data_IF_054976756118
#
_entry.id   IF_054976756118
#
_cell.length_a   1.000
_cell.length_b   1.000
_cell.length_c   1.000
_cell.angle_alpha   90.00
_cell.angle_beta   90.00
_cell.angle_gamma   90.00
#
_symmetry.space_group_name_H-M   'P 1'
#
loop_
_entity.id
_entity.type
_entity.pdbx_description
1 polymer ?
#
# COMPACT_ATOMS: atom_id res chain seq x y z
N UNK A 1 0.93 15.46 -9.58
CA UNK A 1 1.01 16.09 -10.99
C UNK A 1 2.20 15.97 -11.53
N UNK A 2 2.48 15.81 -12.85
CA UNK A 2 3.35 16.23 -13.54
C UNK A 2 2.95 17.73 -14.61
N UNK A 3 3.78 17.61 -15.40
CA UNK A 3 3.52 18.54 -16.62
C UNK A 3 2.39 18.28 -17.59
N UNK A 4 1.42 17.20 -16.90
CA UNK A 4 0.12 16.81 -17.74
C UNK A 4 -1.18 17.64 -17.12
N UNK A 5 -1.42 18.23 -17.26
CA UNK A 5 -2.66 18.91 -16.49
C UNK A 5 -4.21 17.96 -16.46
N UNK A 6 -4.03 18.05 -18.18
CA UNK A 6 -5.70 17.41 -18.54
C UNK A 6 -6.02 15.69 -18.30
N UNK A 7 -4.56 15.23 -17.55
CA UNK A 7 -4.85 13.57 -16.55
C UNK A 7 -6.19 14.27 -15.27
N UNK A 8 -6.15 15.38 -15.23
CA UNK A 8 -6.71 15.41 -13.89
C UNK A 8 -8.11 16.47 -14.12
N UNK A 9 -8.35 16.69 -15.40
CA UNK A 9 -9.14 17.05 -15.81
C UNK A 9 -10.69 15.67 -16.58
N UNK A 10 -9.59 14.94 -17.66
CA UNK A 10 -10.23 13.32 -17.78
C UNK A 10 -10.46 12.74 -16.93
N UNK A 11 -10.00 12.77 -15.43
CA UNK A 11 -9.83 11.74 -14.49
C UNK A 11 -11.42 12.38 -14.01
N UNK A 12 -11.78 13.91 -13.77
CA UNK A 12 -12.66 14.31 -13.19
C UNK A 12 -14.20 14.25 -13.87
N UNK A 13 -14.30 14.31 -15.37
CA UNK A 13 -14.54 14.50 -16.25
C UNK A 13 -15.34 13.03 -16.23
N UNK A 14 -14.69 11.62 -16.30
CA UNK A 14 -14.57 10.36 -15.96
C UNK A 14 -15.86 10.18 -14.74
N UNK A 15 -15.48 10.15 -13.85
CA UNK A 15 -15.45 10.42 -12.28
C UNK A 15 -17.22 11.00 -11.96
N UNK A 16 -17.38 12.34 -12.52
CA UNK A 16 -18.64 12.83 -12.96
C UNK A 16 -19.69 12.56 -14.03
N UNK A 17 -18.97 11.68 -15.43
CA UNK A 17 -19.76 10.78 -15.80
C UNK A 17 -20.32 9.54 -15.21
N UNK A 18 -19.83 9.03 -14.30
CA UNK A 18 -20.25 8.15 -12.86
C UNK A 18 -21.36 8.09 -12.40
N UNK A 19 -21.52 9.92 -12.44
CA UNK A 19 -22.61 10.17 -11.17
C UNK A 19 -21.68 10.58 -9.91
N UNK A 20 -19.87 10.27 -9.58
CA UNK A 20 -19.38 10.34 -8.35
C UNK A 20 -19.56 11.82 -8.44
N UNK A 21 -20.00 12.35 -7.43
CA UNK A 21 -19.83 13.95 -7.01
C UNK A 21 -18.58 14.72 -6.29
N UNK A 22 -17.39 15.48 -6.99
CA UNK A 22 -16.38 15.36 -5.98
C UNK A 22 -16.75 16.68 -5.81
N UNK A 23 -16.25 17.19 -4.76
CA UNK A 23 -16.21 18.32 -4.01
C UNK A 23 -15.10 18.88 -3.52
N UNK A 24 -14.18 18.57 -3.39
CA UNK A 24 -12.93 19.12 -3.46
C UNK A 24 -11.48 17.84 -4.79
N UNK A 25 -10.94 18.83 -5.07
CA UNK A 25 -9.65 18.31 -5.82
C UNK A 25 -8.11 18.62 -5.35
N UNK A 26 -7.56 17.75 -4.69
CA UNK A 26 -6.39 18.03 -4.00
C UNK A 26 -4.73 17.55 -5.09
N UNK A 27 -4.29 18.90 -5.53
CA UNK A 27 -2.83 18.64 -6.24
C UNK A 27 -2.09 18.42 -5.64
N UNK A 28 -1.40 17.02 -5.59
CA UNK A 28 -0.40 17.00 -5.01
C UNK A 28 1.35 16.74 -5.94
N UNK A 29 1.98 18.02 -5.88
CA UNK A 29 2.91 18.40 -7.12
C UNK A 29 4.60 18.42 -6.17
N UNK A 30 5.54 18.48 -7.41
CA UNK A 30 6.87 18.69 -6.67
C UNK A 30 6.95 20.44 -6.78
N UNK A 31 8.33 21.15 -7.05
CA UNK A 31 8.59 22.39 -7.11
C UNK A 31 8.27 23.01 -8.25
N UNK A 32 7.83 23.97 -8.90
CA UNK A 32 7.03 24.76 -9.64
C UNK A 32 8.25 25.30 -10.22
N UNK A 33 9.59 25.38 -10.07
CA UNK A 33 10.76 25.85 -10.42
C UNK A 33 11.13 25.48 -12.03
N UNK A 34 10.41 24.35 -12.11
CA UNK A 34 10.15 23.92 -13.29
C UNK A 34 8.74 24.41 -14.22
N UNK A 35 9.42 24.86 -15.28
CA UNK A 35 8.05 25.64 -16.08
C UNK A 35 7.29 24.83 -16.33
N UNK A 36 7.22 23.54 -16.97
CA UNK A 36 6.20 22.83 -17.13
C UNK A 36 5.44 22.91 -15.51
N UNK A 37 5.46 22.39 -14.75
CA UNK A 37 4.49 22.15 -13.37
C UNK A 37 4.13 23.16 -13.36
N UNK A 38 4.84 24.85 -13.08
CA UNK A 38 4.04 26.07 -12.99
C UNK A 38 2.84 26.00 -14.37
N UNK A 39 3.38 26.01 -15.80
CA UNK A 39 2.28 26.07 -16.28
C UNK A 39 0.97 25.41 -16.42
N UNK A 40 1.57 23.84 -15.73
CA UNK A 40 0.25 23.04 -15.80
C UNK A 40 -0.48 23.48 -14.63
N UNK A 41 0.06 24.15 -13.42
CA UNK A 41 -1.17 24.42 -12.42
C UNK A 41 -1.84 25.63 -12.67
N UNK A 42 -1.15 26.38 -13.57
CA UNK A 42 -1.96 27.88 -14.39
C UNK A 42 -2.79 27.01 -15.13
N UNK A 43 -3.07 25.91 -15.87
CA UNK A 43 -3.89 25.55 -16.17
C UNK A 43 -5.24 25.36 -15.69
N UNK A 44 -5.00 24.54 -14.73
CA UNK A 44 -5.73 23.67 -13.78
C UNK A 44 -6.81 24.92 -12.79
N UNK A 45 -5.95 26.00 -12.60
CA UNK A 45 -6.44 27.17 -11.81
C UNK A 45 -7.46 27.81 -12.53
N UNK A 46 -7.51 28.11 -13.53
CA UNK A 46 -8.34 28.64 -14.68
C UNK A 46 -9.73 27.91 -14.82
N UNK A 47 -9.52 26.04 -14.69
CA UNK A 47 -10.58 25.19 -14.65
C UNK A 47 -11.32 25.12 -13.56
N UNK A 48 -10.74 25.47 -12.66
CA UNK A 48 -11.53 25.93 -11.31
C UNK A 48 -11.61 27.32 -10.72
N UNK A 49 -11.67 28.19 -11.75
CA UNK A 49 -11.69 29.38 -11.56
C UNK A 49 -13.38 29.29 -10.74
N UNK A 50 -13.44 30.46 -9.52
CA UNK A 50 -14.42 30.49 -8.43
C UNK A 50 -14.87 29.53 -8.16
N UNK A 51 -13.62 28.80 -7.15
CA UNK A 51 -14.37 27.32 -6.67
C UNK A 51 -15.07 26.45 -7.28
N UNK A 52 -15.30 26.41 -8.53
CA UNK A 52 -16.37 25.12 -9.21
C UNK A 52 -15.08 24.74 -10.44
N UNK A 53 -15.99 23.51 -11.17
CA UNK A 53 -15.61 22.39 -11.90
C UNK A 53 -16.60 22.10 -12.67
N UNK A 54 -16.99 22.60 -14.41
CA UNK A 54 -18.06 22.71 -14.84
C UNK A 54 -19.05 22.79 -14.25
N UNK A 55 -19.62 23.80 -13.89
CA UNK A 55 -20.26 24.55 -13.58
C UNK A 55 -20.84 24.09 -11.81
N UNK A 56 -19.89 23.12 -11.37
CA UNK A 56 -20.47 22.30 -10.19
C UNK A 56 -19.52 23.08 -8.96
N UNK A 57 -19.79 23.55 -7.81
CA UNK A 57 -19.38 23.70 -7.07
C UNK A 57 -17.78 22.42 -6.70
N UNK A 58 -16.43 22.89 -6.63
CA UNK A 58 -15.49 22.10 -6.25
C UNK A 58 -14.14 22.60 -6.05
N UNK A 59 -14.10 22.67 -4.92
CA UNK A 59 -12.46 23.25 -4.50
C UNK A 59 -11.68 22.51 -5.14
N UNK A 60 -10.52 24.03 -5.15
CA UNK A 60 -8.97 23.30 -5.94
C UNK A 60 -7.79 23.71 -4.93
N UNK A 61 -7.21 23.10 -4.64
CA UNK A 61 -5.71 23.15 -3.67
C UNK A 61 -4.88 22.60 -3.90
N UNK A 62 -3.62 22.74 -3.88
CA UNK A 62 -2.36 22.36 -4.31
C UNK A 62 -1.57 22.26 -3.17
N UNK A 63 -0.92 21.06 -3.20
CA UNK A 63 -0.07 20.83 -2.07
C UNK A 63 1.49 20.55 -2.47
N UNK A 64 2.42 21.14 -2.34
CA UNK A 64 4.11 21.01 -2.93
C UNK A 64 4.35 20.28 -1.77
N UNK A 65 5.44 18.96 -2.28
CA UNK A 65 5.97 18.52 -1.64
C UNK A 65 7.38 18.91 -0.93
N UNK A 66 7.62 19.35 0.40
CA UNK A 66 8.56 19.81 0.90
C UNK A 66 9.49 19.05 1.46
N UNK A 67 10.88 19.23 1.47
CA UNK A 67 11.96 19.13 2.30
C UNK A 67 12.03 19.90 3.19
N UNK A 68 12.20 19.25 4.78
CA UNK A 68 12.24 20.66 5.48
C UNK A 68 10.99 22.26 4.65
N UNK A 69 11.57 23.56 4.80
CA UNK A 69 10.92 24.51 3.89
C UNK A 69 10.59 24.45 2.53
N UNK A 70 11.31 23.81 1.57
CA UNK A 70 11.97 23.88 0.49
C UNK A 70 10.85 23.09 0.21
N UNK A 71 10.28 23.45 -1.40
CA UNK A 71 9.67 22.06 -2.08
C UNK A 71 10.72 21.24 -3.04
N UNK A 72 10.86 20.15 -3.34
CA UNK A 72 11.53 19.20 -3.37
C UNK A 72 11.40 19.32 -5.21
N UNK A 73 12.32 19.41 -5.67
CA UNK A 73 12.74 19.41 -7.12
C UNK A 73 12.23 18.36 -7.91
N UNK A 74 13.62 17.57 -7.53
CA UNK A 74 13.00 15.68 -7.64
C UNK A 74 13.20 14.81 -6.52
N UNK A 75 12.60 13.60 -7.43
CA UNK A 75 12.56 12.78 -5.80
C UNK A 75 13.94 11.37 -6.59
N UNK A 76 15.32 12.10 -6.33
CA UNK A 76 16.97 11.70 -6.65
C UNK A 76 17.34 11.33 -5.48
N UNK A 77 16.57 11.35 -4.30
CA UNK A 77 17.38 10.81 -3.02
C UNK A 77 16.42 10.75 -2.02
N UNK A 78 17.00 9.19 -1.66
CA UNK A 78 16.05 8.63 0.00
C UNK A 78 15.31 9.78 0.70
N UNK A 79 16.08 11.22 1.11
CA UNK A 79 15.01 12.19 1.59
C UNK A 79 14.11 12.97 1.37
N UNK A 80 14.20 12.82 -0.16
CA UNK A 80 13.40 13.43 -0.83
C UNK A 80 12.15 12.40 -0.87
N UNK A 81 12.48 11.14 -1.43
CA UNK A 81 11.44 10.15 -1.15
C UNK A 81 10.53 9.62 -0.22
N UNK A 82 11.67 9.75 1.26
CA UNK A 82 10.47 9.80 2.56
C UNK A 82 9.88 11.05 2.97
N UNK A 83 10.43 12.33 1.97
CA UNK A 83 9.43 13.78 2.31
C UNK A 83 8.01 13.68 1.69
N UNK A 84 8.52 12.65 0.54
CA UNK A 84 7.12 12.52 -0.44
C UNK A 84 6.20 11.50 0.10
N UNK A 85 6.59 10.57 0.92
CA UNK A 85 5.93 9.61 1.10
C UNK A 85 5.01 10.39 2.83
N UNK A 86 6.08 10.76 3.74
CA UNK A 86 5.13 11.48 4.71
C UNK A 86 4.23 12.30 4.39
N UNK A 87 4.38 13.41 3.37
CA UNK A 87 3.38 14.04 2.36
C UNK A 87 1.74 13.56 2.32
N UNK A 88 2.19 12.14 1.24
CA UNK A 88 0.74 11.36 1.13
C UNK A 88 0.28 10.84 2.50
N UNK A 89 1.15 10.31 3.78
CA UNK A 89 0.48 9.94 4.62
C UNK A 89 -0.10 10.78 5.77
N UNK A 90 0.53 11.71 5.38
CA UNK A 90 -0.30 13.06 6.49
C UNK A 90 -1.34 13.25 6.00
N UNK A 91 -1.35 13.75 4.68
CA UNK A 91 -2.77 14.23 3.82
C UNK A 91 -3.77 13.24 3.62
N UNK A 92 -3.66 11.94 3.73
CA UNK A 92 -4.33 10.71 3.58
C UNK A 92 -5.08 10.26 5.03
N UNK A 93 -3.90 10.79 5.98
CA UNK A 93 -4.22 10.42 7.66
C UNK A 93 -5.91 11.28 7.84
N UNK A 94 -5.25 13.04 7.63
CA UNK A 94 -5.95 13.79 7.64
C UNK A 94 -7.03 13.93 7.03
N UNK A 95 -7.45 13.65 6.10
CA UNK A 95 -8.52 13.36 4.85
C UNK A 95 -9.56 12.46 6.01
N UNK A 96 -9.12 11.25 6.39
CA UNK A 96 -9.78 9.63 6.71
C UNK A 96 -10.38 10.42 7.96
N UNK A 97 -9.36 11.51 8.77
CA UNK A 97 -9.54 11.37 10.13
C UNK A 97 -11.19 12.81 10.01
N UNK A 98 -11.51 13.13 8.54
CA UNK A 98 -12.18 14.32 8.46
C UNK A 98 -13.60 13.64 7.96
N UNK A 99 -13.72 11.82 8.14
CA UNK A 99 -14.86 11.08 7.33
C UNK A 99 -14.90 11.39 6.07
N UNK A 100 -13.96 11.57 5.23
CA UNK A 100 -14.12 12.08 3.79
C UNK A 100 -14.11 10.75 3.02
N UNK A 101 -14.91 10.55 1.80
CA UNK A 101 -14.44 9.52 1.56
C UNK A 101 -13.65 10.17 -0.09
N UNK A 102 -12.59 9.34 -0.76
CA UNK A 102 -11.24 9.66 -1.22
C UNK A 102 -11.10 8.94 -2.54
N UNK A 103 -11.07 9.80 -3.55
CA UNK A 103 -10.97 9.58 -4.85
C UNK A 103 -8.82 9.64 -5.55
N UNK A 104 -8.95 8.72 -5.25
CA UNK A 104 -7.03 8.83 -5.42
C UNK A 104 -6.72 8.33 -6.63
N UNK A 105 -6.16 9.63 -7.65
CA UNK A 105 -5.92 9.27 -9.27
C UNK A 105 -4.44 9.63 -8.91
N UNK A 106 -3.56 7.58 -9.36
CA UNK A 106 -2.19 7.71 -9.12
C UNK A 106 -1.88 8.00 -10.62
N UNK A 107 -2.33 8.50 -11.83
CA UNK A 107 -1.94 8.83 -13.28
C UNK A 107 -1.49 10.39 -12.97
N UNK A 108 -0.59 9.74 -13.70
CA UNK A 108 0.27 11.25 -14.23
C UNK A 108 1.76 11.64 -13.23
N UNK A 109 2.68 12.53 -13.60
CA UNK A 109 3.54 12.78 -12.74
C UNK A 109 4.63 11.77 -12.97
N UNK A 110 5.07 11.79 -12.10
CA UNK A 110 6.42 10.87 -11.87
C UNK A 110 5.74 9.72 -11.53
N UNK A 111 6.32 8.31 -11.95
CA UNK A 111 5.74 7.22 -11.23
C UNK A 111 6.23 6.72 -9.93
N UNK A 112 7.13 7.45 -9.33
CA UNK A 112 7.55 6.96 -8.09
C UNK A 112 6.27 7.88 -6.98
N UNK A 113 6.06 8.73 -7.60
CA UNK A 113 4.73 9.62 -6.60
C UNK A 113 3.40 8.86 -6.97
N UNK A 114 3.19 8.07 -7.68
CA UNK A 114 2.04 7.50 -7.52
C UNK A 114 2.36 6.04 -6.61
N UNK A 115 3.54 5.14 -6.76
CA UNK A 115 3.61 4.40 -5.50
C UNK A 115 3.91 4.76 -4.62
N UNK A 116 4.06 5.55 -4.19
CA UNK A 116 4.17 6.44 -2.67
C UNK A 116 2.94 6.52 -2.18
N UNK A 117 2.33 7.35 -2.91
CA UNK A 117 0.57 7.58 -2.74
C UNK A 117 -0.18 6.05 -2.31
N UNK A 118 0.03 5.54 -3.37
CA UNK A 118 -0.85 4.16 -2.97
C UNK A 118 0.07 3.18 -2.33
N UNK A 119 0.76 3.55 -1.65
CA UNK A 119 1.74 2.66 -0.09
C UNK A 119 0.95 3.33 0.79
N UNK A 120 0.67 4.61 1.04
CA UNK A 120 -0.03 5.46 2.30
C UNK A 120 -1.33 5.00 2.12
N UNK A 121 -1.74 5.20 0.90
CA UNK A 121 -3.64 4.66 0.50
C UNK A 121 -3.73 3.15 1.37
N UNK A 122 -2.67 2.19 0.72
CA UNK A 122 -3.30 0.57 1.84
C UNK A 122 -3.29 0.87 3.18
N UNK A 123 -2.89 2.03 3.96
CA UNK A 123 -2.77 2.19 5.32
C UNK A 123 -3.86 3.01 5.79
N UNK A 124 -4.59 3.78 5.06
CA UNK A 124 -5.37 4.92 5.28
C UNK A 124 -6.92 4.80 4.80
N UNK A 125 -6.93 4.01 3.73
CA UNK A 125 -7.88 3.84 3.25
C UNK A 125 -8.75 2.90 3.47
N UNK A 126 -10.15 2.95 2.98
CA UNK A 126 -11.05 1.96 3.73
C UNK A 126 -11.90 1.36 2.28
N UNK A 127 -13.03 0.86 2.02
CA UNK A 127 -13.78 -0.31 1.41
C UNK A 127 -14.61 0.90 0.49
N UNK A 128 -14.81 2.19 1.24
CA UNK A 128 -15.51 3.26 0.59
C UNK A 128 -14.90 4.14 -0.22
N UNK A 129 -13.49 4.20 -0.08
CA UNK A 129 -11.95 4.85 -1.10
C UNK A 129 -12.38 3.96 -2.39
N UNK A 130 -11.71 4.64 -3.31
CA UNK A 130 -11.15 4.49 -4.31
C UNK A 130 -9.88 4.59 -4.83
N UNK A 131 -9.19 3.91 -5.66
CA UNK A 131 -7.76 4.15 -6.27
C UNK A 131 -8.42 4.06 -7.80
N UNK A 132 -7.72 4.86 -8.53
CA UNK A 132 -8.08 5.00 -9.89
C UNK A 132 -6.84 5.32 -10.79
N UNK A 133 -6.58 4.68 -12.20
CA UNK A 133 -5.74 4.54 -13.29
C UNK A 133 -6.29 5.41 -14.35
N UNK A 134 -6.20 6.48 -14.73
CA UNK A 134 -6.24 7.13 -15.93
C UNK A 134 -5.77 5.95 -16.77
N UNK A 135 -6.42 5.43 -18.00
CA UNK A 135 -5.99 4.86 -19.12
C UNK A 135 -6.46 5.71 -20.37
N UNK A 136 -5.41 6.23 -21.12
CA UNK A 136 -5.82 6.92 -22.55
C UNK A 136 -4.66 6.21 -23.49
N UNK A 137 -5.00 6.35 -24.62
CA UNK A 137 -4.50 5.56 -26.06
C UNK A 137 -3.48 6.62 -26.38
N UNK A 138 -2.46 6.32 -27.41
CA UNK A 138 -1.36 6.69 -27.57
C UNK A 138 -1.68 8.55 -28.23
N UNK A 139 -2.90 7.64 -29.03
CA UNK A 139 -3.54 8.81 -29.95
C UNK A 139 -4.36 10.19 -29.34
N UNK A 140 -4.78 9.96 -28.01
CA UNK A 140 -5.44 11.02 -27.63
C UNK A 140 -4.23 11.70 -26.12
N UNK A 141 -2.98 10.76 -25.32
CA UNK A 141 -2.17 11.46 -25.54
C UNK A 141 -1.24 12.46 -25.97
N UNK A 142 -1.21 11.83 -27.24
CA UNK A 142 -0.40 13.17 -27.97
C UNK A 142 -1.25 14.40 -28.48
N UNK A 143 -2.77 13.73 -28.95
CA UNK A 143 -3.54 15.19 -28.76
C UNK A 143 -3.75 16.24 -27.71
N UNK A 144 -3.65 15.60 -26.06
CA UNK A 144 -3.75 16.44 -25.05
C UNK A 144 -2.34 16.87 -24.26
N UNK A 145 -1.47 16.43 -24.92
CA UNK A 145 -0.41 16.60 -24.30
C UNK A 145 -0.17 18.33 -24.15
N UNK A 146 0.54 18.60 -22.54
CA UNK A 146 0.74 19.22 -21.88
C UNK A 146 -0.96 20.77 -21.53
N UNK A 147 -2.02 19.86 -21.89
CA UNK A 147 -3.07 20.68 -21.42
C UNK A 147 -3.61 21.15 -22.96
N UNK A 148 -2.91 20.88 -23.99
CA UNK A 148 -3.12 21.52 -25.16
C UNK A 148 -5.13 21.29 -26.03
N UNK A 149 -5.28 19.97 -25.09
CA UNK A 149 -7.01 19.86 -24.74
C UNK A 149 -7.47 18.88 -23.01
N UNK A 150 -8.19 19.64 -22.87
CA UNK A 150 -8.38 19.53 -21.06
C UNK A 150 -9.27 18.58 -21.01
N UNK A 151 -10.49 18.84 -22.22
CA UNK A 151 -11.55 17.60 -21.95
C UNK A 151 -11.91 17.15 -23.27
N UNK A 152 -12.45 16.12 -22.93
CA UNK A 152 -12.58 15.35 -24.29
C UNK A 152 -13.97 14.35 -24.08
N UNK A 153 -14.50 14.79 -25.51
CA UNK A 153 -16.33 14.11 -25.36
C UNK A 153 -16.25 12.74 -24.40
N UNK A 154 -16.99 11.84 -23.64
CA UNK A 154 -17.28 10.76 -23.55
C UNK A 154 -16.93 9.25 -24.46
N UNK A 155 -16.16 9.22 -24.50
CA UNK A 155 -15.25 8.19 -25.31
C UNK A 155 -14.83 6.70 -24.57
N UNK A 156 -14.47 5.58 -25.52
CA UNK A 156 -13.53 4.52 -24.86
C UNK A 156 -12.26 5.24 -25.09
N UNK A 157 -11.93 5.84 -25.62
CA UNK A 157 -10.51 6.15 -25.72
C UNK A 157 -9.86 6.86 -24.56
N UNK A 158 -10.30 6.87 -22.99
CA UNK A 158 -10.07 7.43 -21.96
C UNK A 158 -11.05 6.74 -21.14
N UNK A 159 -10.41 5.89 -20.02
CA UNK A 159 -11.09 4.77 -19.18
C UNK A 159 -10.44 5.40 -17.45
N UNK A 160 -11.29 5.23 -17.09
CA UNK A 160 -10.63 5.20 -15.31
C UNK A 160 -10.78 4.01 -15.04
N UNK A 161 -9.90 3.08 -14.83
CA UNK A 161 -9.52 1.70 -14.10
C UNK A 161 -9.22 1.67 -12.57
N UNK A 162 -10.21 1.22 -11.97
CA UNK A 162 -9.85 0.64 -10.38
C UNK A 162 -8.72 -0.08 -10.18
N UNK A 163 -8.09 0.39 -9.38
CA UNK A 163 -7.32 -0.36 -8.92
C UNK A 163 -7.46 -1.09 -7.48
N UNK A 164 -8.22 -2.16 -7.68
CA UNK A 164 -8.16 -3.27 -6.26
C UNK A 164 -7.02 -3.04 -5.49
N UNK A 165 -6.98 -2.53 -4.20
CA UNK A 165 -6.14 -2.38 -3.06
C UNK A 165 -6.73 -2.95 -2.05
N UNK A 166 -6.23 -3.92 -1.09
CA UNK A 166 -7.06 -4.35 0.34
C UNK A 166 -6.54 -3.14 1.18
N UNK A 167 -7.65 -3.18 2.07
CA UNK A 167 -7.47 -1.71 3.03
C UNK A 167 -6.78 -2.92 4.56
N UNK A 168 -5.55 -2.67 4.11
CA UNK A 168 -4.51 -3.42 5.13
C UNK A 168 -4.40 -2.77 6.51
N UNK A 169 -4.35 -1.27 6.30
CA UNK A 169 -4.75 -0.83 7.58
C UNK A 169 -6.11 -0.67 8.60
N UNK A 170 -7.09 -1.50 7.96
CA UNK A 170 -8.00 -1.82 8.51
C UNK A 170 -8.19 -3.25 8.72
N UNK A 171 -7.66 -3.68 8.10
CA UNK A 171 -6.97 -5.68 8.52
C UNK A 171 -6.41 -5.47 9.62
N UNK A 172 -5.33 -4.71 9.44
CA UNK A 172 -4.37 -4.83 10.77
C UNK A 172 -3.99 -3.02 11.48
N UNK A 173 -4.92 -2.61 12.42
CA UNK A 173 -5.13 -1.79 13.17
C UNK A 173 -3.95 -1.31 13.42
N UNK A 174 -3.25 -2.48 14.01
CA UNK A 174 -1.78 -2.02 14.44
C UNK A 174 -0.68 -1.04 13.64
N UNK A 175 -1.14 -1.31 12.18
CA UNK A 175 -0.34 -0.52 11.24
C UNK A 175 -0.73 1.40 11.25
N UNK A 176 -1.71 1.20 11.53
CA UNK A 176 -2.14 3.13 12.45
C UNK A 176 -1.92 3.58 13.38
N UNK A 177 -1.04 2.87 14.21
CA UNK A 177 -1.44 3.05 15.89
C UNK A 177 -0.02 4.37 16.11
N UNK A 178 0.70 5.14 15.08
CA UNK A 178 1.96 5.57 15.39
C UNK A 178 1.76 7.13 14.86
N UNK A 179 0.95 8.37 15.78
CA UNK A 179 0.58 9.41 15.54
C UNK A 179 1.52 10.26 14.98
N UNK A 180 2.29 10.09 15.39
CA UNK A 180 3.73 11.45 15.30
C UNK A 180 5.16 10.87 14.57
N UNK A 181 4.90 10.00 13.76
CA UNK A 181 6.26 9.41 13.38
C UNK A 181 6.47 9.31 11.71
N UNK A 182 7.52 9.28 11.30
CA UNK A 182 7.79 9.40 10.54
C UNK A 182 7.46 8.12 9.16
N UNK A 183 6.82 8.31 7.85
CA UNK A 183 6.25 6.93 7.22
C UNK A 183 7.44 6.33 7.19
N UNK A 184 8.82 6.49 7.45
CA UNK A 184 9.90 4.79 7.41
C UNK A 184 10.06 4.61 9.10
N UNK A 185 9.29 5.43 9.60
CA UNK A 185 9.29 4.34 10.83
C UNK A 185 8.27 3.91 11.14
N UNK A 186 7.24 3.92 10.88
CA UNK A 186 5.63 3.30 11.09
C UNK A 186 6.18 2.35 10.44
N UNK A 187 7.04 2.07 9.04
CA UNK A 187 7.13 1.11 8.01
C UNK A 187 7.73 0.50 9.04
N UNK A 188 9.20 0.65 9.75
CA UNK A 188 9.71 0.14 10.20
C UNK A 188 9.43 -0.83 11.60
N UNK A 189 8.65 0.42 12.02
CA UNK A 189 8.03 -0.11 13.47
C UNK A 189 6.76 -1.42 13.30
N UNK A 190 6.00 -1.53 12.16
CA UNK A 190 5.48 -2.59 11.45
C UNK A 190 5.72 -3.57 11.41
N UNK A 191 7.24 -3.90 10.30
CA UNK A 191 7.83 -5.09 10.43
C UNK A 191 8.11 -5.41 11.55
N UNK A 192 8.79 -4.51 12.63
CA UNK A 192 9.25 -5.17 13.58
C UNK A 192 7.87 -5.64 14.62
N UNK A 193 6.58 -5.11 14.52
CA UNK A 193 5.28 -5.56 15.16
C UNK A 193 5.23 -6.82 14.00
N UNK A 194 4.84 -6.84 13.08
CA UNK A 194 4.92 -8.17 12.18
C UNK A 194 5.61 -9.43 12.97
N UNK A 195 6.79 -9.13 12.80
CA UNK A 195 8.12 -9.94 13.15
C UNK A 195 7.74 -10.63 14.80
N UNK A 196 7.55 -9.53 15.91
CA UNK A 196 6.95 -10.08 17.30
C UNK A 196 5.70 -10.85 17.70
N UNK A 197 4.87 -10.33 16.52
CA UNK A 197 3.63 -11.11 16.35
C UNK A 197 3.88 -12.49 15.49
N UNK A 198 4.72 -12.83 14.89
CA UNK A 198 5.18 -13.93 14.32
C UNK A 198 6.17 -15.06 15.33
N UNK A 199 6.86 -14.18 15.96
CA UNK A 199 8.05 -14.79 17.39
C UNK A 199 6.68 -15.42 18.17
N UNK A 200 6.08 -14.35 19.12
CA UNK A 200 5.09 -14.85 19.95
C UNK A 200 4.39 -16.08 19.31
N UNK A 201 3.34 -16.11 18.21
CA UNK A 201 3.12 -17.54 18.17
C UNK A 201 4.24 -18.79 17.95
N UNK A 202 5.07 -18.37 17.41
CA UNK A 202 6.34 -19.60 17.78
C UNK A 202 6.71 -20.11 18.54
N UNK A 203 6.40 -18.93 19.70
CA UNK A 203 7.15 -18.91 20.94
C UNK A 203 6.02 -19.75 22.18
N UNK A 204 4.42 -19.33 21.62
CA UNK A 204 3.40 -20.30 22.15
C UNK A 204 3.30 -21.69 21.55
N UNK A 205 3.63 -21.88 20.40
CA UNK A 205 3.59 -23.47 20.06
C UNK A 205 4.87 -24.26 20.33
N UNK A 206 6.11 -23.29 20.93
CA UNK A 206 7.26 -24.15 21.22
C UNK A 206 6.96 -24.82 23.09
N UNK A 207 6.22 -23.71 24.01
CA UNK A 207 5.91 -23.87 24.61
C UNK A 207 4.92 -24.59 25.08
N UNK A 208 3.83 -24.98 24.73
CA UNK A 208 2.73 -26.21 24.67
C UNK A 208 3.56 -27.78 24.01
N UNK A 209 4.37 -27.94 23.09
CA UNK A 209 5.39 -28.61 22.84
C UNK A 209 5.82 -29.34 23.92
N UNK A 210 6.11 -30.82 23.57
CA UNK A 210 6.95 -31.72 24.72
C UNK A 210 8.28 -31.81 24.27
N UNK A 211 9.17 -32.28 24.95
CA UNK A 211 10.56 -31.95 24.56
C UNK A 211 11.08 -32.54 22.99
N UNK A 212 10.42 -33.82 23.46
CA UNK A 212 10.26 -35.02 22.08
C UNK A 212 10.29 -34.23 20.94
N UNK A 213 8.92 -33.57 20.55
CA UNK A 213 7.97 -33.00 19.42
C UNK A 213 9.25 -31.41 19.37
N UNK A 214 9.27 -30.96 20.27
CA UNK A 214 10.21 -29.53 19.75
C UNK A 214 11.88 -29.95 19.39
N UNK A 215 12.02 -31.10 19.55
CA UNK A 215 13.41 -32.06 18.81
C UNK A 215 13.04 -31.50 17.26
N UNK A 216 12.30 -32.28 17.15
CA UNK A 216 11.12 -33.18 16.07
C UNK A 216 10.97 -31.39 15.03
N UNK A 217 10.26 -30.51 15.67
CA UNK A 217 10.33 -28.91 14.99
C UNK A 217 11.27 -28.43 14.56
N UNK A 218 12.54 -28.52 15.55
CA UNK A 218 13.36 -28.02 15.23
C UNK A 218 15.00 -28.84 14.44
N UNK A 219 14.46 -29.83 14.26
CA UNK A 219 15.20 -30.48 12.60
C UNK A 219 14.03 -29.93 11.50
N UNK A 220 13.03 -30.13 11.70
CA UNK A 220 12.26 -29.25 10.33
C UNK A 220 12.60 -27.84 10.07
N UNK A 221 12.83 -26.85 10.96
CA UNK A 221 12.82 -25.52 11.18
C UNK A 221 14.70 -25.45 9.99
N UNK A 222 15.41 -26.29 11.06
CA UNK A 222 16.81 -26.42 10.29
C UNK A 222 16.81 -26.79 8.56
N UNK A 223 15.62 -27.36 8.15
CA UNK A 223 15.43 -27.95 7.16
C UNK A 223 15.70 -29.13 6.45
N UNK A 224 15.33 -30.42 7.40
CA UNK A 224 15.45 -31.65 7.70
C UNK A 224 14.16 -31.75 6.80
N UNK A 225 14.09 -33.16 5.87
CA UNK A 225 12.74 -33.49 5.91
C UNK A 225 12.60 -34.34 6.45
N UNK A 226 11.54 -35.59 6.72
CA UNK A 226 11.38 -36.62 7.48
C UNK A 226 11.97 -37.57 7.64
N UNK A 227 12.50 -37.90 6.30
CA UNK A 227 13.45 -38.94 6.75
C UNK A 227 14.86 -38.53 7.16
N UNK A 228 15.26 -37.60 7.20
CA UNK A 228 16.14 -37.04 7.47
C UNK A 228 16.18 -37.00 9.27
N UNK A 229 14.78 -36.12 9.53
CA UNK A 229 14.49 -35.81 11.12
C UNK A 229 14.50 -37.61 11.40
N UNK A 230 14.00 -38.31 10.87
CA UNK A 230 13.65 -39.80 11.42
C UNK A 230 15.66 -40.25 11.71
N UNK A 231 16.39 -40.40 10.69
CA UNK A 231 17.90 -40.99 10.85
C UNK A 231 18.82 -40.09 11.78
N UNK A 232 18.66 -38.66 12.05
CA UNK A 232 19.00 -37.31 12.86
C UNK A 232 18.68 -37.63 14.23
N UNK A 233 17.14 -38.00 14.53
CA UNK A 233 16.87 -38.34 15.89
C UNK A 233 16.36 -39.59 16.37
N UNK A 234 17.36 -40.60 15.56
CA UNK A 234 17.50 -42.13 15.58
C UNK A 234 16.06 -42.61 16.37
N UNK A 235 15.18 -42.22 15.35
CA UNK A 235 13.56 -42.82 15.52
C UNK A 235 12.99 -43.07 14.31
N UNK A 236 12.11 -44.08 14.09
CA UNK A 236 11.17 -44.46 12.90
C UNK A 236 10.69 -43.09 12.16
N UNK A 237 10.53 -43.42 10.96
CA UNK A 237 9.80 -42.44 10.33
C UNK A 237 8.02 -42.44 10.97
N UNK A 238 7.48 -43.53 10.87
CA UNK A 238 5.89 -43.36 11.76
C UNK A 238 6.02 -42.51 13.15
N UNK A 239 7.40 -42.66 13.73
CA UNK A 239 6.86 -41.69 14.60
C UNK A 239 7.59 -40.31 14.81
N UNK A 240 8.37 -39.64 13.93
CA UNK A 240 8.41 -38.59 13.35
C UNK A 240 6.72 -37.77 13.09
N UNK A 241 6.09 -38.85 12.50
CA UNK A 241 4.82 -38.56 11.51
C UNK A 241 3.55 -38.57 12.47
N UNK A 242 4.14 -39.31 14.11
CA UNK A 242 3.13 -39.29 14.99
C UNK A 242 3.17 -37.96 15.47
N UNK A 243 4.89 -37.34 16.09
CA UNK A 243 4.81 -36.20 16.70
C UNK A 243 4.38 -34.94 15.48
N UNK A 244 4.59 -34.67 13.99
CA UNK A 244 3.89 -33.83 13.56
C UNK A 244 2.72 -33.57 13.76
N UNK A 245 1.85 -34.42 14.15
CA UNK A 245 0.52 -34.16 14.16
C UNK A 245 -0.07 -33.40 15.13
N UNK A 246 0.50 -33.54 16.43
CA UNK A 246 0.71 -32.54 17.67
C UNK A 246 0.98 -31.07 17.10
N UNK A 247 2.26 -31.53 16.83
CA UNK A 247 2.95 -29.67 16.26
C UNK A 247 1.93 -29.24 15.34
N UNK A 248 1.35 -29.55 14.15
CA UNK A 248 0.42 -28.79 13.09
C UNK A 248 -1.22 -28.77 14.09
N UNK A 249 -1.58 -29.31 15.03
CA UNK A 249 -2.48 -29.06 15.70
C UNK A 249 -2.70 -27.83 16.62
N UNK A 250 -1.04 -27.40 17.41
CA UNK A 250 -0.77 -26.37 18.16
C UNK A 250 -0.41 -25.40 16.72
N UNK A 251 0.32 -25.17 15.63
CA UNK A 251 0.35 -24.55 15.11
C UNK A 251 -1.20 -23.90 14.63
N UNK A 252 -2.23 -24.61 14.52
CA UNK A 252 -3.58 -24.34 13.55
C UNK A 252 -3.89 -23.72 14.51
N UNK A 253 -3.96 -23.88 16.12
CA UNK A 253 -4.77 -22.64 16.57
C UNK A 253 -3.87 -21.74 17.69
N UNK A 254 -2.34 -21.14 17.44
CA UNK A 254 -1.52 -20.59 17.51
C UNK A 254 -1.50 -19.04 16.10
N UNK A 255 -1.87 -20.00 14.70
CA UNK A 255 -2.08 -18.65 13.98
C UNK A 255 -3.37 -18.80 13.53
N UNK A 256 -4.78 -19.19 14.27
CA UNK A 256 -5.82 -19.25 13.83
C UNK A 256 -6.57 -19.92 12.65
N UNK A 257 -5.83 -20.80 12.19
CA UNK A 257 -6.13 -21.16 11.02
C UNK A 257 -7.60 -22.17 10.35
N UNK A 258 -7.66 -21.74 9.30
CA UNK A 258 -9.38 -22.46 8.99
C UNK A 258 -9.00 -24.35 9.98
N UNK A 259 -10.40 -24.91 9.76
CA UNK A 259 -10.67 -26.19 10.71
C UNK A 259 -10.63 -27.14 8.58
N UNK A 260 -9.31 -27.95 8.82
CA UNK A 260 -9.08 -28.48 7.84
C UNK A 260 -7.78 -28.47 7.13
N UNK A 261 -7.61 -26.87 7.38
CA UNK A 261 -5.93 -26.61 6.79
C UNK A 261 -5.23 -27.49 6.68
N UNK A 262 -4.52 -27.92 5.69
CA UNK A 262 -3.25 -29.08 5.34
C UNK A 262 -1.12 -28.11 5.34
N UNK A 263 -1.02 -28.58 6.46
CA UNK A 263 0.41 -27.97 7.08
C UNK A 263 1.13 -28.58 6.49
N UNK A 264 1.91 -28.66 5.93
CA UNK A 264 3.34 -29.50 5.48
C UNK A 264 4.78 -29.23 6.39
N UNK A 265 5.53 -30.15 6.64
CA UNK A 265 7.17 -29.79 6.80
C UNK A 265 7.93 -28.45 6.43
N UNK A 266 7.15 -27.93 5.03
CA UNK A 266 8.06 -26.51 4.42
C UNK A 266 7.24 -25.21 5.22
N UNK A 267 6.22 -25.89 5.36
CA UNK A 267 5.27 -24.41 6.33
C UNK A 267 5.92 -24.45 7.92
N UNK A 268 6.30 -25.38 8.17
CA UNK A 268 7.18 -25.41 9.72
C UNK A 268 8.57 -24.95 9.49
N UNK A 269 9.16 -25.27 8.45
CA UNK A 269 10.53 -24.58 8.57
C UNK A 269 10.09 -22.81 8.45
N UNK A 270 9.34 -22.73 6.84
CA UNK A 270 9.89 -20.92 6.54
C UNK A 270 8.79 -20.39 8.10
N UNK A 271 8.29 -20.62 8.77
CA UNK A 271 8.12 -20.13 10.33
C UNK A 271 8.69 -20.32 11.66
N UNK A 272 9.15 -21.40 11.70
CA UNK A 272 10.40 -21.81 12.70
C UNK A 272 11.67 -21.60 12.63
N UNK A 273 12.11 -21.63 11.03
CA UNK A 273 13.61 -21.24 10.85
C UNK A 273 14.40 -20.01 11.48
N UNK A 274 13.63 -18.84 11.14
CA UNK A 274 13.59 -17.60 11.99
C UNK A 274 14.08 -16.99 13.53
N UNK A 275 13.05 -17.97 14.18
CA UNK A 275 12.71 -18.19 15.41
C UNK A 275 13.69 -18.72 16.38
N UNK A 276 14.23 -19.84 15.16
CA UNK A 276 15.89 -20.74 16.16
C UNK A 276 16.75 -20.19 15.91
N UNK A 277 16.78 -19.22 15.01
CA UNK A 277 18.34 -18.59 14.64
C UNK A 277 18.40 -17.03 15.23
N UNK A 278 17.76 -16.71 15.94
CA UNK A 278 17.34 -15.51 16.90
C UNK A 278 17.62 -15.69 18.06
#
# INVERSE_FOLDING_TARGET
LGGQPQVITLALDALFARGICISEVIVVHLSTQNPRYQAALACLAREFAGERYAGRPCRYRTLPILLGAEPIVDLASEAATDAALNAFHTLIRQLKQQGLILHLCVSGGRRLLGMLALSAALLYCDQTDRIWHLYSSDAVRQRTAEGAVMHLPASDAVRLVRVPVPPWGHLFPVLRAAPDTTAHTILATQVTAIDAGERARCRQVVERLTPRQREVLQAFAQGMVPQEVAEHLCVSLATVNAHKTPIFSECCIAWDLPDGTRLDYRWLREKFAPYFQA
#
